data_IF_964563099042
#
_entry.id   IF_964563099042
#
_cell.length_a   1.000
_cell.length_b   1.000
_cell.length_c   1.000
_cell.angle_alpha   90.00
_cell.angle_beta   90.00
_cell.angle_gamma   90.00
#
_symmetry.space_group_name_H-M   'P 1'
#
loop_
_entity.id
_entity.type
_entity.pdbx_description
1 polymer ?
#
# COMPACT_ATOMS: atom_id res chain seq x y z
N UNK A 1 11.09 -11.74 18.44
CA UNK A 1 11.25 -11.12 16.55
C UNK A 1 12.05 -11.65 15.88
N UNK A 2 11.97 -12.10 15.02
CA UNK A 2 13.17 -11.96 13.98
C UNK A 2 13.36 -11.15 12.77
N UNK A 3 14.92 -10.68 12.25
CA UNK A 3 14.63 -9.85 11.80
C UNK A 3 15.25 -10.18 10.26
N UNK A 4 15.49 -10.23 9.04
CA UNK A 4 16.31 -10.55 7.86
C UNK A 4 16.92 -9.49 7.23
N UNK A 5 18.30 -9.60 7.40
CA UNK A 5 19.00 -8.91 6.41
C UNK A 5 18.84 -8.72 4.87
N UNK A 6 18.81 -7.96 4.42
CA UNK A 6 18.68 -7.63 2.98
C UNK A 6 19.85 -6.47 2.04
N UNK A 7 21.04 -6.84 1.64
CA UNK A 7 21.66 -6.64 0.93
C UNK A 7 21.69 -5.24 0.19
N UNK A 8 20.14 -4.81 -0.60
CA UNK A 8 19.81 -4.58 -1.78
C UNK A 8 18.89 -3.82 -1.21
N UNK A 9 18.12 -2.98 -0.21
CA UNK A 9 16.99 -2.80 0.30
C UNK A 9 17.10 -1.49 -0.47
N UNK A 10 15.88 -0.79 -0.37
CA UNK A 10 15.93 0.56 -0.61
C UNK A 10 15.71 1.13 0.83
N UNK A 11 16.80 2.55 0.34
CA UNK A 11 17.41 3.15 1.77
C UNK A 11 16.22 4.85 1.23
N UNK A 12 15.93 4.50 0.12
CA UNK A 12 14.80 6.12 0.01
C UNK A 12 13.67 6.16 0.61
N UNK A 13 13.54 5.93 1.73
CA UNK A 13 12.11 5.63 3.04
C UNK A 13 12.12 7.26 3.57
N UNK A 14 10.77 7.96 3.01
CA UNK A 14 10.37 9.54 2.96
C UNK A 14 10.34 9.48 4.26
N UNK A 15 10.67 11.08 5.04
CA UNK A 15 10.91 11.21 6.00
C UNK A 15 9.87 10.86 7.11
N UNK A 16 8.76 11.23 6.59
CA UNK A 16 7.13 10.73 7.11
C UNK A 16 7.19 9.23 7.34
N UNK A 17 8.04 8.47 7.59
CA UNK A 17 7.91 7.08 7.50
C UNK A 17 9.36 6.44 8.45
N UNK A 18 10.53 7.59 8.61
CA UNK A 18 11.77 7.13 9.12
C UNK A 18 11.71 8.03 10.56
N UNK A 19 12.30 7.20 11.48
CA UNK A 19 12.47 7.62 12.66
C UNK A 19 14.05 7.31 13.32
N UNK A 20 14.89 8.18 13.41
CA UNK A 20 16.19 7.98 13.89
C UNK A 20 16.58 8.04 15.24
N UNK A 21 17.10 7.09 15.78
CA UNK A 21 17.63 6.66 17.31
C UNK A 21 18.89 7.35 17.48
N UNK A 22 19.20 8.61 17.90
CA UNK A 22 20.53 9.50 17.55
C UNK A 22 21.09 8.33 19.08
N UNK A 23 22.40 7.93 19.11
CA UNK A 23 23.45 7.21 20.22
C UNK A 23 23.10 5.52 20.49
N UNK A 24 22.44 5.00 19.08
CA UNK A 24 22.03 3.80 18.92
C UNK A 24 22.88 3.63 17.22
N UNK A 25 23.74 2.73 17.71
CA UNK A 25 24.78 2.56 16.49
C UNK A 25 24.28 0.82 16.19
N UNK A 26 24.25 0.33 17.30
CA UNK A 26 23.92 -1.42 17.36
C UNK A 26 23.35 -2.07 16.82
N UNK A 27 23.39 -2.88 15.50
CA UNK A 27 22.41 -3.86 15.06
C UNK A 27 21.10 -4.66 15.88
N UNK A 28 21.84 -4.95 16.94
CA UNK A 28 20.96 -5.72 18.15
C UNK A 28 20.22 -4.81 18.47
N UNK A 29 20.81 -3.71 19.66
CA UNK A 29 19.93 -2.22 19.97
C UNK A 29 18.65 -2.08 18.82
N UNK A 30 18.93 -1.77 17.56
CA UNK A 30 17.78 -1.38 16.80
C UNK A 30 16.90 -1.96 16.51
N UNK A 31 17.01 -3.79 16.31
CA UNK A 31 16.26 -4.34 16.38
C UNK A 31 15.15 -4.41 17.26
N UNK A 32 15.90 -4.15 18.55
CA UNK A 32 14.89 -4.40 19.74
C UNK A 32 13.94 -2.97 19.49
N UNK A 33 14.53 -1.72 19.64
CA UNK A 33 13.54 -1.06 19.19
C UNK A 33 12.67 -1.07 17.92
N UNK A 34 12.87 -1.63 17.07
CA UNK A 34 12.16 -1.84 16.34
C UNK A 34 11.46 -2.77 16.49
N UNK A 35 11.37 -3.90 17.36
CA UNK A 35 10.27 -4.71 17.92
C UNK A 35 9.48 -4.56 18.70
N UNK A 36 9.75 -3.36 20.01
CA UNK A 36 8.71 -2.98 20.56
C UNK A 36 7.86 -1.76 19.62
N UNK A 37 8.06 -1.46 18.33
CA UNK A 37 7.38 -0.78 17.57
C UNK A 37 6.16 -1.35 16.52
N UNK A 38 4.85 -1.78 16.80
CA UNK A 38 4.16 -2.16 15.98
C UNK A 38 3.94 -1.75 14.64
N UNK A 39 4.41 -0.57 13.79
CA UNK A 39 4.50 0.06 12.90
C UNK A 39 5.93 -0.07 12.34
N UNK A 40 7.37 -0.50 12.83
CA UNK A 40 8.19 -0.81 11.97
C UNK A 40 8.21 -1.98 11.39
N UNK A 41 8.35 -1.82 10.43
CA UNK A 41 8.79 -2.88 9.22
C UNK A 41 10.48 -3.30 9.00
N UNK A 42 11.07 -2.43 8.89
CA UNK A 42 12.59 -2.32 8.87
C UNK A 42 13.20 -1.55 9.41
N UNK A 43 14.63 -1.86 9.93
CA UNK A 43 15.85 -0.95 9.89
C UNK A 43 16.92 -0.87 9.33
N UNK A 44 17.91 0.28 9.51
CA UNK A 44 19.17 0.37 8.77
C UNK A 44 20.26 0.98 10.13
N UNK A 45 21.41 0.40 9.72
CA UNK A 45 22.72 1.47 10.40
C UNK A 45 23.83 1.92 9.56
N UNK A 46 23.40 1.74 8.30
CA UNK A 46 24.44 2.14 7.62
C UNK A 46 24.57 3.07 7.44
N UNK A 47 23.81 4.16 7.78
CA UNK A 47 24.20 5.73 7.64
C UNK A 47 24.71 6.61 9.29
N UNK A 48 24.92 5.28 9.96
CA UNK A 48 26.07 6.08 11.05
C UNK A 48 24.12 5.29 12.24
N UNK A 49 23.82 6.38 12.91
CA UNK A 49 22.30 5.85 13.92
C UNK A 49 21.73 5.10 13.51
N UNK A 50 21.17 4.29 13.93
CA UNK A 50 19.94 3.32 14.17
C UNK A 50 18.62 4.24 13.08
N UNK A 51 18.05 3.83 12.13
CA UNK A 51 17.41 4.29 11.05
C UNK A 51 16.08 2.91 11.34
N UNK A 52 15.10 3.96 12.02
CA UNK A 52 13.59 2.92 11.64
C UNK A 52 12.96 3.14 10.55
N UNK A 53 12.48 2.24 9.90
CA UNK A 53 11.06 2.41 9.04
C UNK A 53 9.93 2.16 9.12
N UNK A 54 8.96 3.14 9.60
CA UNK A 54 7.54 3.28 10.09
C UNK A 54 6.59 3.15 9.15
N UNK A 55 5.75 2.07 9.08
CA UNK A 55 4.93 1.85 7.75
C UNK A 55 4.15 1.17 8.31
N UNK A 56 2.87 0.65 7.74
CA UNK A 56 2.08 0.00 8.13
C UNK A 56 0.99 -0.33 6.41
N UNK A 57 -0.21 -1.04 6.43
CA UNK A 57 -1.01 -1.48 5.15
C UNK A 57 -1.84 0.09 4.89
N UNK A 58 -1.73 0.72 5.57
CA UNK A 58 -2.13 1.76 4.97
C UNK A 58 -1.63 3.27 4.69
N UNK A 59 -0.27 2.78 4.75
CA UNK A 59 0.96 4.00 4.65
C UNK A 59 1.30 3.99 2.54
N UNK A 60 1.16 5.00 2.31
CA UNK A 60 1.25 5.07 1.00
C UNK A 60 2.32 5.86 0.71
N UNK A 61 3.14 5.67 -0.62
CA UNK A 61 4.15 6.38 -1.30
C UNK A 61 5.15 6.71 -0.59
N UNK A 62 6.06 5.47 0.47
CA UNK A 62 6.84 5.43 1.12
C UNK A 62 7.88 5.22 0.70
N UNK A 63 8.13 5.44 0.00
CA UNK A 63 9.26 5.69 -0.92
C UNK A 63 9.42 6.99 -1.54
N UNK A 64 10.55 7.52 -1.83
CA UNK A 64 11.00 8.66 -2.69
C UNK A 64 11.16 7.94 -3.95
N UNK A 65 9.70 8.54 -4.71
CA UNK A 65 9.80 7.91 -6.33
C UNK A 65 11.42 8.20 -7.32
N UNK A 66 11.91 9.01 -6.71
CA UNK A 66 12.88 9.46 -7.86
C UNK A 66 13.98 9.15 -7.40
N UNK A 67 14.18 8.36 -5.90
CA UNK A 67 15.21 8.16 -5.39
C UNK A 67 15.57 6.54 -5.37
N UNK A 68 16.84 5.97 -5.79
CA UNK A 68 17.54 4.97 -6.23
C UNK A 68 18.51 4.56 -4.92
N UNK A 69 18.96 4.92 -4.42
CA UNK A 69 19.78 4.89 -3.10
C UNK A 69 19.24 3.02 -2.44
N UNK A 70 20.29 2.40 -2.64
CA UNK A 70 20.04 1.08 -2.06
C UNK A 70 21.47 0.72 -1.18
N UNK A 71 21.21 -0.16 0.03
CA UNK A 71 21.93 -0.70 0.68
C UNK A 71 21.13 -1.81 1.60
N UNK A 72 22.41 -2.02 2.88
CA UNK A 72 21.85 -3.22 3.99
C UNK A 72 20.42 -2.29 4.50
N UNK A 73 19.53 -3.27 4.93
CA UNK A 73 18.53 -3.17 6.05
C UNK A 73 18.18 -4.38 6.57
N UNK A 74 17.76 -4.49 7.45
CA UNK A 74 17.33 -5.53 8.45
C UNK A 74 15.22 -5.56 8.52
N UNK A 75 15.06 -6.39 7.44
CA UNK A 75 13.18 -6.39 7.26
C UNK A 75 12.90 -6.91 8.53
N UNK A 76 11.61 -7.01 9.29
CA UNK A 76 10.97 -7.66 10.14
C UNK A 76 10.13 -8.70 9.60
N UNK A 77 10.64 -10.14 10.24
CA UNK A 77 9.81 -11.00 9.53
C UNK A 77 8.25 -10.92 9.93
N UNK A 78 7.88 -10.96 8.87
CA UNK A 78 6.38 -11.19 8.97
C UNK A 78 5.25 -12.50 8.73
N UNK A 79 4.66 -13.04 9.71
CA UNK A 79 4.02 -14.61 9.69
C UNK A 79 3.33 -14.39 8.06
N UNK A 80 3.92 -16.11 7.15
CA UNK A 80 3.47 -16.06 6.41
C UNK A 80 4.05 -16.02 4.94
N UNK A 81 5.15 -14.93 5.16
CA UNK A 81 5.86 -14.54 4.26
C UNK A 81 7.37 -14.88 4.51
N UNK A 82 8.40 -15.05 3.00
CA UNK A 82 9.68 -15.28 3.28
C UNK A 82 10.25 -14.38 3.68
N UNK A 83 11.33 -14.77 4.52
CA UNK A 83 12.29 -13.72 5.33
C UNK A 83 12.61 -12.89 4.41
N UNK A 84 12.88 -11.50 4.62
CA UNK A 84 12.88 -10.38 3.93
C UNK A 84 11.86 -9.60 2.83
N UNK A 85 10.45 -10.36 3.10
CA UNK A 85 9.72 -10.14 2.35
C UNK A 85 8.41 -9.24 2.83
N UNK A 86 7.50 -7.82 2.78
CA UNK A 86 6.37 -7.35 2.71
C UNK A 86 5.40 -7.58 2.45
N UNK A 87 5.58 -8.52 1.38
CA UNK A 87 4.56 -8.39 0.32
C UNK A 87 4.47 -10.21 0.19
N UNK A 88 3.19 -10.82 0.15
CA UNK A 88 2.91 -11.97 -0.99
C UNK A 88 3.51 -12.05 -2.28
N UNK A 89 4.02 -13.15 -2.87
CA UNK A 89 4.23 -13.78 -4.31
C UNK A 89 2.99 -12.52 -4.98
N UNK A 90 3.29 -12.50 -5.98
CA UNK A 90 2.50 -11.57 -7.09
C UNK A 90 2.03 -10.31 -7.10
N UNK A 91 3.11 -9.78 -6.12
CA UNK A 91 3.05 -8.01 -5.58
C UNK A 91 4.05 -7.74 -6.68
N UNK A 92 3.79 -7.43 -8.07
CA UNK A 92 4.85 -6.90 -8.60
C UNK A 92 5.01 -5.51 -9.47
N UNK A 93 3.70 -5.02 -9.44
CA UNK A 93 3.49 -3.20 -10.11
C UNK A 93 3.66 -2.41 -8.85
N UNK A 94 4.69 -1.93 -8.72
CA UNK A 94 5.24 -0.96 -7.98
C UNK A 94 5.00 0.56 -8.03
N UNK A 95 4.47 1.05 -7.20
CA UNK A 95 4.32 2.75 -7.08
C UNK A 95 5.29 2.78 -5.71
N UNK A 96 6.18 3.72 -6.03
CA UNK A 96 7.16 4.33 -4.63
C UNK A 96 7.30 4.13 -3.24
N UNK A 97 7.43 2.36 -3.36
CA UNK A 97 7.65 1.32 -1.90
C UNK A 97 5.76 0.65 -1.96
N UNK A 98 4.88 1.01 -2.32
CA UNK A 98 3.73 0.47 -2.59
C UNK A 98 3.86 -0.76 -3.29
N UNK A 99 3.01 -1.91 -3.32
CA UNK A 99 3.13 -3.09 -4.30
C UNK A 99 1.50 -3.38 -4.69
N UNK A 100 1.08 -3.59 -5.62
CA UNK A 100 0.45 -3.68 -6.43
C UNK A 100 -0.30 -5.08 -7.26
N UNK A 101 -1.12 -6.20 -6.81
CA UNK A 101 -1.54 -7.55 -7.75
C UNK A 101 -2.82 -7.57 -8.15
N UNK A 102 -3.34 -7.54 -9.16
CA UNK A 102 -4.59 -7.95 -10.03
C UNK A 102 -5.15 -9.09 -10.07
N UNK A 103 -6.35 -9.38 -9.72
CA UNK A 103 -6.97 -10.74 -9.04
C UNK A 103 -7.84 -10.93 -10.39
N UNK A 104 -7.67 -12.04 -11.24
CA UNK A 104 -9.04 -12.03 -11.97
C UNK A 104 -10.06 -13.20 -11.43
N UNK A 105 -11.09 -12.22 -11.11
CA UNK A 105 -12.22 -13.27 -10.22
C UNK A 105 -13.61 -12.77 -10.44
N UNK A 106 -14.92 -13.90 -10.96
CA UNK A 106 -15.97 -13.21 -10.91
C UNK A 106 -16.33 -12.96 -9.27
N UNK A 107 -16.13 -13.43 -8.76
CA UNK A 107 -16.35 -12.89 -7.14
C UNK A 107 -16.62 -11.42 -6.60
N UNK A 108 -17.56 -11.51 -5.65
CA UNK A 108 -18.18 -10.47 -5.65
C UNK A 108 -16.97 -9.26 -4.72
N UNK A 109 -17.60 -8.28 -4.52
CA UNK A 109 -16.62 -7.63 -3.42
C UNK A 109 -16.40 -7.31 -2.22
N UNK A 110 -17.21 -8.09 -1.63
CA UNK A 110 -16.98 -8.79 -0.06
C UNK A 110 -16.13 -9.47 0.04
N UNK A 111 -16.22 -10.55 -1.06
CA UNK A 111 -15.53 -11.75 -1.13
C UNK A 111 -13.81 -11.47 -1.23
N UNK A 112 -13.88 -10.45 -2.79
CA UNK A 112 -12.50 -9.71 -2.79
C UNK A 112 -11.54 -9.20 -1.87
N UNK A 113 -12.54 -8.26 -1.07
CA UNK A 113 -11.85 -7.50 -0.05
C UNK A 113 -11.51 -9.04 1.39
N UNK A 114 -12.24 -9.94 1.33
CA UNK A 114 -11.74 -10.78 2.63
C UNK A 114 -10.38 -11.36 1.72
N UNK A 115 -10.55 -11.85 0.76
CA UNK A 115 -9.35 -12.60 -0.33
C UNK A 115 -7.94 -11.85 0.23
N UNK A 116 -8.37 -10.46 -0.33
CA UNK A 116 -7.03 -9.29 0.15
C UNK A 116 -6.80 -9.72 1.35
N UNK A 117 -7.47 -9.25 2.37
CA UNK A 117 -6.97 -8.99 3.65
C UNK A 117 -7.05 -10.33 4.52
N UNK A 118 -6.81 -11.67 3.81
CA UNK A 118 -6.44 -12.74 4.18
C UNK A 118 -5.13 -12.93 4.21
N UNK A 119 -4.66 -12.18 2.84
CA UNK A 119 -3.12 -12.34 2.19
C UNK A 119 -1.81 -11.79 3.98
N UNK A 120 -1.03 -12.51 3.78
CA UNK A 120 -0.06 -12.29 4.24
C UNK A 120 0.29 -10.94 4.70
N UNK A 121 0.88 -10.79 5.80
CA UNK A 121 2.10 -9.21 5.64
C UNK A 121 0.80 -8.17 6.27
N UNK A 122 1.15 -7.25 5.20
CA UNK A 122 0.97 -5.52 4.73
C UNK A 122 -0.46 -5.82 3.67
N UNK A 123 -0.89 -6.84 3.27
CA UNK A 123 -1.92 -6.69 2.10
C UNK A 123 -3.22 -6.47 2.75
N UNK A 124 -3.74 -5.81 1.88
CA UNK A 124 -5.42 -5.19 1.80
C UNK A 124 -6.10 -5.01 0.59
N UNK A 125 -7.07 -5.07 0.06
CA UNK A 125 -8.00 -3.89 -1.07
C UNK A 125 -7.75 -2.84 -1.04
N UNK A 126 -6.97 -3.01 -2.69
CA UNK A 126 -6.38 -1.24 -2.78
C UNK A 126 -7.12 -0.07 -2.39
N UNK A 127 -6.89 1.23 -1.34
CA UNK A 127 -7.46 2.31 -1.32
C UNK A 127 -6.33 3.21 -1.81
N UNK A 128 -7.06 3.96 -3.08
CA UNK A 128 -6.55 5.21 -4.02
C UNK A 128 -6.54 6.46 -3.16
N UNK A 129 -5.39 7.23 -3.11
CA UNK A 129 -6.10 8.26 -2.20
C UNK A 129 -4.83 9.59 -2.49
N UNK A 130 -4.64 9.47 -3.98
CA UNK A 130 -4.01 10.62 -4.53
C UNK A 130 -4.31 10.21 -6.68
N UNK A 131 -4.20 11.43 -6.87
CA UNK A 131 -4.01 11.15 -8.19
C UNK A 131 -2.94 10.49 -9.46
N UNK A 132 -1.45 10.91 -8.41
CA UNK A 132 -0.51 9.76 -8.89
C UNK A 132 -0.51 7.98 -8.46
N UNK A 133 -1.17 7.27 -8.05
CA UNK A 133 -1.60 5.95 -7.19
C UNK A 133 -3.16 5.77 -7.99
N UNK A 134 -3.99 6.91 -8.41
CA UNK A 134 -5.09 6.38 -9.52
C UNK A 134 -4.31 6.28 -10.98
N UNK A 135 -3.69 6.68 -11.49
CA UNK A 135 -2.75 6.97 -12.64
C UNK A 135 -2.13 5.61 -12.72
N UNK A 136 -1.59 5.49 -11.80
CA UNK A 136 -1.05 4.33 -12.01
C UNK A 136 -1.76 2.75 -11.48
N UNK A 137 -2.87 2.79 -11.18
CA UNK A 137 -4.14 1.86 -10.97
C UNK A 137 -4.72 1.60 -12.28
N UNK A 138 -4.92 2.64 -12.81
CA UNK A 138 -5.53 2.72 -13.74
C UNK A 138 -4.77 2.21 -15.15
N UNK A 139 -3.34 2.60 -15.48
CA UNK A 139 -2.25 2.14 -16.06
C UNK A 139 -2.19 0.12 -16.18
N UNK A 140 -1.93 -0.36 -14.78
CA UNK A 140 -2.03 -1.39 -14.47
C UNK A 140 -3.33 -2.00 -14.71
N UNK A 141 -4.33 -1.77 -14.65
CA UNK A 141 -5.59 -2.53 -14.95
C UNK A 141 -5.82 -2.61 -16.80
N UNK A 142 -5.37 -1.37 -17.41
CA UNK A 142 -5.49 -1.00 -18.81
C UNK A 142 -4.42 -1.87 -19.58
N UNK A 143 -3.19 -2.38 -18.97
CA UNK A 143 -2.28 -2.98 -19.91
C UNK A 143 -2.94 -5.02 -19.44
N UNK A 144 -3.77 -5.28 -18.42
CA UNK A 144 -3.62 -6.76 -17.78
C UNK A 144 -5.21 -6.73 -18.37
N UNK A 145 -6.40 -6.41 -18.24
CA UNK A 145 -7.84 -6.40 -18.35
C UNK A 145 -8.59 -5.11 -18.98
N UNK A 146 -8.13 -4.68 -20.28
CA UNK A 146 -8.67 -4.29 -21.05
C UNK A 146 -10.48 -4.40 -20.70
N UNK A 147 -11.46 -2.85 -20.46
CA UNK A 147 -12.36 -3.11 -21.06
C UNK A 147 -12.94 -4.05 -19.65
N UNK A 148 -12.80 -4.34 -18.19
CA UNK A 148 -13.23 -4.80 -16.99
C UNK A 148 -13.13 -4.12 -16.18
N UNK A 149 -14.14 -3.37 -15.15
CA UNK A 149 -14.14 -2.99 -14.38
C UNK A 149 -13.53 -4.06 -13.23
N UNK A 150 -12.84 -2.75 -12.22
CA UNK A 150 -11.66 -3.77 -10.77
C UNK A 150 -12.28 -3.61 -9.62
N UNK A 151 -12.73 -4.00 -8.80
CA UNK A 151 -13.16 -3.54 -7.42
C UNK A 151 -11.61 -2.79 -6.63
N UNK A 152 -12.02 -2.05 -5.84
CA UNK A 152 -11.13 -1.41 -4.97
C UNK A 152 -11.80 -1.41 -3.75
N UNK A 153 -10.82 -0.56 -2.54
CA UNK A 153 -11.39 -0.94 -1.09
C UNK A 153 -12.36 -0.08 -0.88
N UNK A 154 -13.20 0.72 -1.61
CA UNK A 154 -13.79 1.71 -1.34
C UNK A 154 -15.56 1.09 -1.68
N UNK A 155 -16.16 1.36 -0.36
CA UNK A 155 -17.75 1.50 -0.31
C UNK A 155 -18.49 2.87 0.03
N UNK A 156 -19.61 3.13 0.25
CA UNK A 156 -20.56 3.65 0.54
C UNK A 156 -21.10 3.16 1.88
N UNK A 157 -21.10 4.59 2.37
CA UNK A 157 -21.80 4.17 4.31
C UNK A 157 -23.40 3.88 4.16
N UNK A 158 -23.99 5.01 3.64
CA UNK A 158 -25.56 4.94 3.58
C UNK A 158 -26.10 5.13 2.15
N UNK A 159 -27.50 5.06 1.97
CA UNK A 159 -27.92 5.01 0.68
C UNK A 159 -28.40 6.40 0.91
N UNK A 160 -28.17 7.45 -0.25
CA UNK A 160 -28.02 8.21 -1.03
C UNK A 160 -27.25 9.80 0.33
N UNK A 161 -26.09 9.25 0.29
CA UNK A 161 -24.75 10.00 0.48
C UNK A 161 -24.80 10.77 -0.30
N UNK A 162 -24.59 12.03 -0.60
CA UNK A 162 -24.40 12.98 -1.58
C UNK A 162 -22.86 12.43 -2.64
N UNK A 163 -22.43 12.28 -3.50
CA UNK A 163 -21.71 11.70 -4.37
C UNK A 163 -20.01 12.07 -3.96
N UNK A 164 -19.80 12.85 -3.26
CA UNK A 164 -18.47 12.80 -2.46
C UNK A 164 -18.62 12.22 -1.17
N UNK A 165 -19.96 12.50 -0.50
CA UNK A 165 -19.83 12.67 0.94
C UNK A 165 -20.61 11.65 2.29
N UNK A 166 -19.96 10.55 2.16
CA UNK A 166 -20.33 9.40 2.26
C UNK A 166 -19.13 8.15 2.01
N UNK A 167 -18.19 8.05 1.22
CA UNK A 167 -17.60 7.05 0.40
C UNK A 167 -16.29 6.68 1.54
N UNK A 168 -15.88 5.36 1.85
CA UNK A 168 -15.03 5.61 2.70
C UNK A 168 -13.99 4.27 1.70
N UNK A 169 -12.38 4.63 2.23
CA UNK A 169 -11.88 3.65 2.09
C UNK A 169 -11.27 2.05 2.76
N UNK A 170 -12.16 1.35 2.56
CA UNK A 170 -12.67 0.09 4.05
C UNK A 170 -11.59 -0.30 5.15
N UNK A 171 -10.54 -0.40 4.04
CA UNK A 171 -9.35 -1.48 5.05
C UNK A 171 -8.85 -0.16 6.07
N UNK A 172 -8.10 1.17 5.96
CA UNK A 172 -8.00 1.98 6.08
C UNK A 172 -8.90 3.05 6.88
N UNK A 173 -10.25 3.50 6.91
CA UNK A 173 -11.19 3.41 7.37
C UNK A 173 -11.12 5.24 7.02
N UNK A 174 -10.88 5.44 5.47
CA UNK A 174 -10.34 7.07 5.23
C UNK A 174 -11.31 7.83 4.58
N UNK A 175 -11.69 8.60 4.04
CA UNK A 175 -12.59 9.35 3.49
C UNK A 175 -12.05 9.57 1.90
N UNK A 176 -13.09 9.50 0.60
CA UNK A 176 -12.43 9.02 -0.61
C UNK A 176 -12.20 10.72 -0.69
N UNK A 177 -11.10 10.53 -1.69
CA UNK A 177 -10.89 11.82 -1.99
C UNK A 177 -11.68 12.26 -3.44
N UNK A 178 -12.07 13.49 -3.40
CA UNK A 178 -12.89 13.63 -4.84
C UNK A 178 -11.86 13.30 -5.75
N UNK A 179 -10.82 14.00 -5.82
CA UNK A 179 -9.91 13.88 -7.50
C UNK A 179 -9.43 12.60 -7.28
N UNK A 180 -10.04 11.36 -6.77
CA UNK A 180 -9.85 9.80 -6.91
C UNK A 180 -10.77 9.58 -7.84
N UNK A 181 -12.00 9.85 -7.82
CA UNK A 181 -12.88 9.37 -8.95
C UNK A 181 -12.64 10.30 -10.01
N UNK A 182 -13.45 9.33 -11.12
CA UNK A 182 -13.12 9.64 -12.71
C UNK A 182 -14.09 10.47 -13.03
N UNK A 183 -14.06 11.19 -14.17
CA UNK A 183 -15.22 11.74 -14.31
C UNK A 183 -16.23 11.15 -14.49
N UNK A 184 -17.77 12.08 -13.69
CA UNK A 184 -19.13 11.67 -13.75
C UNK A 184 -19.56 10.76 -12.74
N UNK A 185 -18.47 9.99 -11.82
CA UNK A 185 -18.58 9.40 -10.58
C UNK A 185 -18.24 9.49 -9.52
N UNK A 186 -18.87 9.23 -8.32
CA UNK A 186 -19.73 8.20 -8.22
C UNK A 186 -21.40 7.95 -8.90
N UNK A 187 -21.10 7.07 -9.57
CA UNK A 187 -22.75 7.09 -10.31
C UNK A 187 -23.60 6.69 -9.06
N UNK A 188 -24.89 6.76 -8.77
CA UNK A 188 -26.00 6.05 -7.91
C UNK A 188 -26.14 5.10 -7.90
N UNK A 189 -25.94 3.88 -9.09
CA UNK A 189 -25.54 2.51 -9.06
C UNK A 189 -25.29 1.72 -8.36
N UNK A 190 -23.49 1.75 -7.65
CA UNK A 190 -23.41 1.04 -7.04
C UNK A 190 -22.74 1.64 -5.56
N UNK A 191 -22.71 0.92 -4.47
CA UNK A 191 -22.11 1.15 -3.53
C UNK A 191 -20.47 0.70 -2.96
N UNK A 192 -20.27 0.50 -4.10
CA UNK A 192 -18.24 -0.29 -4.09
C UNK A 192 -18.01 0.74 -4.72
N UNK A 193 -16.63 0.87 -4.82
CA UNK A 193 -15.68 1.63 -5.47
C UNK A 193 -14.77 0.92 -6.59
N UNK A 194 -14.85 1.50 -7.54
CA UNK A 194 -14.48 0.36 -8.71
C UNK A 194 -13.55 1.28 -9.44
N UNK A 195 -12.13 0.96 -9.75
CA UNK A 195 -11.39 0.93 -10.85
C UNK A 195 -11.88 1.14 -12.39
N UNK A 196 -12.26 1.98 -13.49
CA UNK A 196 -13.47 2.01 -14.35
C UNK A 196 -12.02 2.74 -15.19
N UNK A 197 -11.81 2.16 -16.52
CA UNK A 197 -11.54 2.90 -18.22
C UNK A 197 -12.49 4.00 -18.06
N UNK A 198 -11.59 5.22 -17.91
CA UNK A 198 -12.30 6.22 -18.69
C UNK A 198 -12.11 6.07 -20.19
N UNK A 199 -13.37 5.86 -20.42
CA UNK A 199 -13.70 5.60 -21.93
C UNK A 199 -13.99 7.33 -21.96
N UNK A 200 -13.29 8.35 -22.04
CA UNK A 200 -13.12 9.51 -22.77
C UNK A 200 -14.19 9.34 -24.06
N UNK A 201 -15.78 9.70 -23.53
CA UNK A 201 -16.26 9.90 -24.78
C UNK A 201 -16.00 11.47 -25.53
N UNK A 202 -15.54 11.30 -26.68
CA UNK A 202 -15.27 12.77 -27.63
C UNK A 202 -16.28 13.02 -27.81
#
# INVERSE_FOLDING_TARGET
MGFRQVSSGSLCIRSAFTRTLAGIASELQCSIECGREPSCQAFTTADGPCQLFLFDRCSKSVRDCGCSRRGRLFVKRQPGLEPGALCPPGYGNELCGVKYRTISTTASWSAQKLRCESDSGLAMLADVTDSPEKSHVEAMYTALSPGVAVYLGGYRMFRGAAQTDGWLWAACNITVDKRVWAAGEPTDFEEKAMARHTTLRK
#
